data_IF_001225158296
#
_entry.id   IF_001225158296
#
_cell.length_a   1.000
_cell.length_b   1.000
_cell.length_c   1.000
_cell.angle_alpha   90.00
_cell.angle_beta   90.00
_cell.angle_gamma   90.00
#
_symmetry.space_group_name_H-M   'P 1'
#
loop_
_entity.id
_entity.type
_entity.pdbx_description
1 polymer ?
#
# COMPACT_ATOMS: atom_id res chain seq x y z
N UNK A 1 -11.93 1.72 -23.96
CA UNK A 1 -11.11 0.97 -24.32
C UNK A 1 -10.93 1.56 -25.78
N UNK A 2 -9.18 1.89 -26.03
CA UNK A 2 -9.12 2.78 -26.60
C UNK A 2 -8.36 2.26 -27.86
N UNK A 3 -9.43 1.46 -28.78
CA UNK A 3 -8.96 1.14 -30.33
C UNK A 3 -7.70 1.20 -30.54
N UNK A 4 -6.81 2.43 -30.81
CA UNK A 4 -5.50 2.86 -31.50
C UNK A 4 -4.32 2.35 -30.73
N UNK A 5 -4.69 1.89 -28.96
CA UNK A 5 -3.74 1.10 -28.34
C UNK A 5 -3.38 -0.36 -28.81
N UNK A 6 -4.18 -1.16 -29.00
CA UNK A 6 -4.48 -2.49 -29.23
C UNK A 6 -3.93 -2.72 -30.84
N UNK A 7 -4.18 -1.40 -31.77
CA UNK A 7 -3.42 -1.67 -32.95
C UNK A 7 -2.01 -1.51 -33.41
N UNK A 8 -1.32 -0.23 -32.07
CA UNK A 8 0.11 -0.16 -31.72
C UNK A 8 0.99 -1.39 -31.25
N UNK A 9 -0.26 -1.87 -29.99
CA UNK A 9 0.22 -3.44 -29.60
C UNK A 9 0.82 -4.06 -30.86
N UNK A 10 0.15 -4.56 -31.51
CA UNK A 10 0.09 -5.92 -32.38
C UNK A 10 0.28 -5.21 -33.34
N UNK A 11 0.39 -3.76 -33.87
CA UNK A 11 2.02 -3.40 -34.58
C UNK A 11 3.34 -3.78 -34.16
N UNK A 12 3.51 -3.09 -33.08
CA UNK A 12 4.90 -3.98 -32.35
C UNK A 12 5.23 -5.46 -32.13
N UNK A 13 4.42 -6.22 -31.98
CA UNK A 13 4.45 -7.73 -32.16
C UNK A 13 4.62 -7.96 -33.68
N UNK A 14 4.27 -7.67 -34.13
CA UNK A 14 4.50 -8.10 -36.12
C UNK A 14 5.54 -7.88 -36.10
N UNK A 15 6.03 -6.39 -35.69
CA UNK A 15 7.82 -5.57 -35.95
C UNK A 15 8.65 -6.40 -35.73
N UNK A 16 8.31 -7.37 -34.18
CA UNK A 16 9.55 -8.47 -33.91
C UNK A 16 10.05 -7.25 -32.65
N UNK A 17 9.12 -6.23 -32.30
CA UNK A 17 9.83 -5.61 -31.24
C UNK A 17 10.20 -5.93 -29.70
N UNK A 18 9.22 -6.84 -29.12
CA UNK A 18 9.43 -7.23 -28.10
C UNK A 18 10.16 -8.49 -27.87
N UNK A 19 11.04 -9.06 -29.36
CA UNK A 19 11.65 -10.66 -29.12
C UNK A 19 12.91 -10.53 -28.84
N UNK A 20 13.71 -9.43 -28.00
CA UNK A 20 15.02 -9.07 -27.74
C UNK A 20 14.35 -7.97 -26.35
N UNK A 21 13.56 -8.19 -26.04
CA UNK A 21 13.65 -7.22 -24.25
C UNK A 21 14.70 -7.61 -23.59
N UNK A 22 15.06 -6.53 -22.61
CA UNK A 22 16.27 -6.89 -21.96
C UNK A 22 15.55 -7.55 -20.86
N UNK A 23 16.46 -9.11 -20.60
CA UNK A 23 16.16 -9.89 -19.59
C UNK A 23 15.10 -10.93 -20.08
N UNK A 24 14.80 -11.31 -21.89
CA UNK A 24 13.65 -12.01 -22.45
C UNK A 24 14.91 -13.62 -22.14
N UNK A 25 14.12 -14.46 -21.32
CA UNK A 25 14.64 -16.15 -21.20
C UNK A 25 15.39 -15.93 -19.66
N UNK A 26 15.92 -14.58 -19.07
CA UNK A 26 16.73 -15.04 -17.58
C UNK A 26 15.92 -14.81 -16.46
N UNK A 27 16.20 -15.34 -15.49
CA UNK A 27 15.76 -15.42 -13.80
C UNK A 27 15.82 -14.19 -13.55
N UNK A 28 14.39 -13.86 -13.15
CA UNK A 28 13.89 -12.78 -12.29
C UNK A 28 15.35 -12.18 -11.07
N UNK A 29 15.58 -11.59 -11.12
CA UNK A 29 16.43 -11.26 -10.04
C UNK A 29 15.50 -10.45 -8.97
N UNK A 30 15.18 -11.51 -8.17
CA UNK A 30 14.06 -10.84 -7.08
C UNK A 30 14.99 -10.35 -5.50
N UNK A 31 15.76 -10.45 -5.94
CA UNK A 31 17.07 -9.96 -4.17
C UNK A 31 17.05 -8.77 -4.09
N UNK A 32 17.60 -7.89 -5.10
CA UNK A 32 18.23 -6.93 -5.13
C UNK A 32 16.95 -5.84 -4.57
N UNK A 33 16.44 -5.79 -5.27
CA UNK A 33 14.77 -4.98 -5.01
C UNK A 33 14.38 -5.21 -3.93
N UNK A 34 14.30 -6.09 -3.31
CA UNK A 34 13.37 -6.38 -2.02
C UNK A 34 13.91 -6.61 -1.07
N UNK A 35 14.97 -6.67 -0.73
CA UNK A 35 16.13 -6.18 -0.06
C UNK A 35 15.87 -5.57 1.34
N UNK A 36 15.88 -5.63 2.49
CA UNK A 36 15.01 -4.38 3.36
C UNK A 36 13.91 -4.53 3.70
N UNK A 37 12.94 -5.16 3.16
CA UNK A 37 11.07 -4.72 2.83
C UNK A 37 10.91 -6.26 4.08
N UNK A 38 9.96 -6.25 4.69
CA UNK A 38 9.29 -7.39 5.09
C UNK A 38 8.49 -7.93 4.55
N UNK A 39 8.23 -9.60 4.31
CA UNK A 39 7.76 -10.45 3.18
C UNK A 39 5.99 -9.40 2.89
N UNK A 40 5.04 -9.42 4.08
CA UNK A 40 4.18 -9.14 3.63
C UNK A 40 3.84 -7.77 3.01
N UNK A 41 4.77 -6.68 3.04
CA UNK A 41 4.81 -5.70 2.11
C UNK A 41 5.25 -5.70 0.61
N UNK A 42 6.20 -6.09 0.51
CA UNK A 42 6.70 -6.74 -0.79
C UNK A 42 6.36 -7.17 -2.29
N UNK A 43 4.73 -7.65 -2.02
CA UNK A 43 3.90 -7.37 -3.53
C UNK A 43 3.71 -5.93 -3.69
N UNK A 44 3.08 -5.09 -2.88
CA UNK A 44 2.62 -4.28 -3.15
C UNK A 44 3.15 -2.70 -3.13
N UNK A 45 4.95 -3.41 -2.10
CA UNK A 45 5.73 -2.31 -2.90
C UNK A 45 7.12 -2.76 -4.47
N UNK A 46 6.24 -3.47 -4.91
CA UNK A 46 6.68 -4.16 -6.22
C UNK A 46 5.73 -3.75 -6.95
N UNK A 47 4.44 -3.47 -6.86
CA UNK A 47 3.34 -3.40 -7.90
C UNK A 47 3.75 -1.97 -7.80
N UNK A 48 4.11 -1.03 -7.07
CA UNK A 48 3.81 0.56 -6.83
C UNK A 48 4.92 0.78 -7.40
N UNK A 49 5.81 0.16 -7.55
CA UNK A 49 7.26 0.34 -7.88
C UNK A 49 7.11 0.84 -9.75
N UNK A 50 6.85 -0.81 -10.02
CA UNK A 50 6.41 -1.07 -11.34
C UNK A 50 5.45 0.27 -11.76
N UNK A 51 4.51 0.69 -11.07
CA UNK A 51 3.83 1.52 -11.31
C UNK A 51 3.76 2.60 -11.67
N UNK A 52 5.04 3.30 -11.07
CA UNK A 52 5.96 4.75 -10.92
C UNK A 52 5.50 5.48 -9.80
N UNK A 53 4.56 4.78 -8.55
CA UNK A 53 4.27 5.59 -7.47
C UNK A 53 5.13 5.32 -6.54
N UNK A 54 6.34 4.87 -6.77
CA UNK A 54 7.56 5.24 -5.88
C UNK A 54 8.29 5.87 -6.17
N UNK A 55 8.95 6.64 -5.17
CA UNK A 55 9.60 7.80 -5.47
C UNK A 55 11.02 7.76 -4.64
N UNK A 56 12.01 8.34 -5.04
CA UNK A 56 13.45 7.70 -4.75
C UNK A 56 14.21 7.93 -3.07
N UNK A 57 12.84 8.90 -2.30
CA UNK A 57 12.88 9.04 -0.83
C UNK A 57 12.25 8.11 -0.13
N UNK A 58 10.91 7.06 -0.47
CA UNK A 58 10.41 6.36 -0.18
C UNK A 58 11.36 5.17 -0.61
N UNK A 59 12.03 4.87 -2.14
CA UNK A 59 12.75 3.66 -1.80
C UNK A 59 13.91 3.67 -1.23
N UNK A 60 14.38 4.73 -0.33
CA UNK A 60 15.45 4.54 0.30
C UNK A 60 15.44 4.49 2.05
N UNK A 61 14.01 4.02 2.08
CA UNK A 61 13.67 3.58 3.36
C UNK A 61 12.85 2.43 3.61
N UNK A 62 13.42 1.90 2.59
CA UNK A 62 12.75 0.06 2.43
C UNK A 62 12.82 -0.62 3.86
N UNK A 63 13.59 -0.74 4.91
CA UNK A 63 13.76 -1.38 5.66
C UNK A 63 12.62 -0.93 6.92
N UNK A 64 12.28 0.42 6.75
CA UNK A 64 10.93 1.18 7.45
C UNK A 64 9.77 1.47 7.23
N UNK A 65 9.56 0.92 5.97
CA UNK A 65 8.23 1.03 4.91
C UNK A 65 7.13 0.21 6.05
N UNK A 66 6.35 0.80 5.96
CA UNK A 66 5.08 0.26 6.69
C UNK A 66 3.82 0.15 5.49
N UNK A 67 2.51 -0.62 6.09
CA UNK A 67 1.42 -0.85 5.05
C UNK A 67 1.31 0.20 4.43
N UNK A 68 0.94 1.17 5.67
CA UNK A 68 0.29 3.22 5.57
C UNK A 68 1.07 3.74 4.48
N UNK A 69 2.94 3.26 4.84
CA UNK A 69 2.88 4.32 3.22
C UNK A 69 2.95 3.68 2.12
N UNK A 70 2.96 2.08 1.94
CA UNK A 70 2.67 2.20 0.55
C UNK A 70 0.91 2.01 -0.05
N UNK A 71 -0.09 1.99 1.16
CA UNK A 71 -1.37 3.03 0.67
C UNK A 71 -1.48 4.24 0.73
N UNK A 72 -0.40 5.53 1.17
CA UNK A 72 -0.36 6.46 0.79
C UNK A 72 -0.21 6.48 -0.57
N UNK A 73 1.31 6.34 -0.71
CA UNK A 73 1.75 5.95 -2.23
C UNK A 73 0.30 5.68 -3.27
N UNK A 74 -0.15 4.71 -2.87
CA UNK A 74 -1.15 4.03 -4.10
C UNK A 74 -2.45 5.05 -4.16
N UNK A 75 -3.18 5.73 -3.14
CA UNK A 75 -4.16 6.36 -3.09
C UNK A 75 -3.98 7.87 -2.48
N UNK A 76 -2.96 8.39 -2.81
CA UNK A 76 -2.77 9.99 -2.18
C UNK A 76 -3.11 10.26 -1.23
N UNK A 77 -4.01 9.49 -0.45
CA UNK A 77 -4.59 9.80 0.79
C UNK A 77 -4.00 8.39 1.67
N UNK A 78 -3.23 9.12 2.82
CA UNK A 78 -3.26 8.21 3.68
C UNK A 78 -4.65 7.66 4.46
N UNK A 79 -4.94 6.89 4.44
CA UNK A 79 -5.66 6.04 6.06
C UNK A 79 -5.89 7.45 7.18
N UNK A 80 -5.50 8.29 7.05
CA UNK A 80 -5.71 9.44 7.89
C UNK A 80 -7.07 9.57 9.05
N UNK A 81 -8.18 9.27 7.86
CA UNK A 81 -9.60 8.45 8.34
C UNK A 81 -9.27 7.37 9.75
N UNK A 82 -8.49 6.74 9.59
CA UNK A 82 -8.68 5.47 10.51
C UNK A 82 -8.01 5.77 11.79
N UNK A 83 -6.63 6.41 11.27
CA UNK A 83 -5.89 6.67 12.86
C UNK A 83 -6.48 7.99 12.94
N UNK A 84 -6.78 8.83 12.71
CA UNK A 84 -7.71 9.94 13.07
C UNK A 84 -8.72 9.57 13.61
N UNK A 85 -9.66 8.79 13.29
CA UNK A 85 -10.92 8.85 14.18
C UNK A 85 -10.68 7.70 15.51
N UNK A 86 -9.04 6.94 15.38
CA UNK A 86 -8.97 6.04 16.57
C UNK A 86 -8.18 6.92 17.75
N UNK A 87 -7.65 7.98 16.62
CA UNK A 87 -7.24 9.27 18.00
C UNK A 87 -7.99 9.96 18.75
N UNK A 88 -9.19 10.55 17.74
CA UNK A 88 -10.62 11.22 18.01
C UNK A 88 -11.11 9.89 19.77
N UNK A 89 -11.77 8.94 19.06
CA UNK A 89 -12.13 8.34 19.92
C UNK A 89 -11.61 8.14 20.91
N UNK A 90 -10.00 7.87 21.29
CA UNK A 90 -9.38 8.35 22.56
C UNK A 90 -9.19 9.35 23.36
N UNK A 91 -9.43 10.25 22.86
CA UNK A 91 -9.78 12.08 22.96
C UNK A 91 -10.74 11.78 23.58
N UNK A 92 -11.64 11.44 23.04
CA UNK A 92 -13.12 11.48 23.33
C UNK A 92 -13.87 10.25 24.88
N UNK A 93 -13.13 9.40 24.76
CA UNK A 93 -13.40 8.60 25.96
C UNK A 93 -12.02 9.31 27.22
N UNK A 94 -11.18 9.92 27.08
CA UNK A 94 -10.29 10.72 27.76
C UNK A 94 -11.27 11.72 28.29
N UNK A 95 -11.20 12.14 28.12
CA UNK A 95 -12.33 13.86 28.06
C UNK A 95 -13.64 13.53 28.47
N UNK A 96 -14.55 12.24 28.56
CA UNK A 96 -15.27 12.53 29.19
C UNK A 96 -15.54 11.52 30.15
N UNK A 97 -13.65 11.14 30.25
CA UNK A 97 -13.85 9.86 31.50
C UNK A 97 -14.90 8.44 31.20
N UNK A 98 -14.70 8.46 30.00
CA UNK A 98 -15.93 6.78 29.96
C UNK A 98 -15.22 5.63 30.25
N UNK A 99 -13.66 5.78 30.52
CA UNK A 99 -13.19 4.62 31.01
C UNK A 99 -13.25 4.34 32.46
N UNK A 100 -13.36 5.69 33.04
CA UNK A 100 -13.87 5.12 34.76
C UNK A 100 -15.11 4.16 34.10
N UNK A 101 -16.33 4.18 33.79
CA UNK A 101 -17.28 4.09 33.63
C UNK A 101 -17.13 2.01 33.42
N UNK A 102 -17.64 1.87 34.07
CA UNK A 102 -18.19 0.35 34.11
C UNK A 102 -18.67 -0.51 32.95
N UNK A 103 -19.85 0.29 32.53
CA UNK A 103 -21.29 0.01 31.90
C UNK A 103 -20.32 0.40 30.52
N UNK A 104 -19.56 1.59 30.53
CA UNK A 104 -18.61 2.09 28.80
C UNK A 104 -17.44 1.04 28.54
N UNK A 105 -16.80 0.40 29.91
CA UNK A 105 -15.81 -1.05 29.44
C UNK A 105 -16.69 -2.46 28.93
N UNK A 106 -17.85 -2.40 29.36
CA UNK A 106 -18.40 -3.58 28.52
C UNK A 106 -18.59 -3.78 27.83
N UNK A 107 -19.01 -2.43 26.77
CA UNK A 107 -19.48 -2.29 25.64
C UNK A 107 -17.98 -1.66 24.62
N UNK A 108 -17.17 -1.37 24.96
CA UNK A 108 -15.85 -0.32 24.87
C UNK A 108 -15.07 -1.80 23.43
N UNK A 109 -15.08 -2.84 23.91
CA UNK A 109 -14.81 -3.87 22.80
C UNK A 109 -15.65 -3.96 21.39
N UNK A 110 -17.08 -3.82 21.99
CA UNK A 110 -17.77 -4.23 20.80
C UNK A 110 -18.30 -2.84 20.02
N UNK A 111 -17.82 -1.19 20.82
CA UNK A 111 -17.48 -0.47 20.38
C UNK A 111 -16.86 -0.10 19.30
N UNK A 112 -14.99 -0.39 19.59
CA UNK A 112 -13.97 -0.66 18.88
C UNK A 112 -14.41 -1.32 18.01
N UNK A 113 -14.77 -2.98 17.81
CA UNK A 113 -14.57 -3.61 16.86
C UNK A 113 -15.85 -2.95 15.42
N UNK A 114 -16.95 -2.62 15.87
CA UNK A 114 -17.62 -1.95 15.19
C UNK A 114 -17.12 -0.55 14.23
N UNK A 115 -16.16 0.34 14.65
CA UNK A 115 -15.57 1.38 14.33
C UNK A 115 -14.26 1.07 13.75
N UNK A 116 -13.21 0.47 14.00
CA UNK A 116 -12.06 -0.01 13.37
C UNK A 116 -12.23 -1.71 13.31
N UNK A 117 -13.06 -2.31 13.47
CA UNK A 117 -12.72 -3.60 12.55
C UNK A 117 -13.27 -3.63 11.61
#
# INVERSE_FOLDING_TARGET
MYIFVEEKIKKAVDNGEFDNLPGNGKPLNLKDDLAGISPELRMGYKILKNAGYIDEETASTKDKLTFNDLMTSATGTADIDINEKRTQYEAFVQSKRLHTNPSFRKYARKIMKNLFG
#
